data_IF_783172945799
#
_entry.id   IF_783172945799
#
_cell.length_a   1.000
_cell.length_b   1.000
_cell.length_c   1.000
_cell.angle_alpha   90.00
_cell.angle_beta   90.00
_cell.angle_gamma   90.00
#
_symmetry.space_group_name_H-M   'P 1'
#
loop_
_entity.id
_entity.type
_entity.pdbx_description
1 polymer ?
#
# COMPACT_ATOMS: atom_id res chain seq x y z
N UNK A 1 12.67 -10.91 -8.88
CA UNK A 1 12.54 -11.57 -7.23
C UNK A 1 12.12 -11.04 -6.69
N UNK A 2 10.70 -10.66 -5.72
CA UNK A 2 10.29 -10.14 -4.99
C UNK A 2 10.69 -11.07 -3.35
N UNK A 3 11.73 -10.21 -2.70
CA UNK A 3 11.54 -10.50 -1.25
C UNK A 3 10.67 -9.84 -0.27
N UNK A 4 10.14 -10.70 0.75
CA UNK A 4 9.10 -9.76 1.67
C UNK A 4 9.68 -10.10 2.95
N UNK A 5 9.29 -8.82 4.36
CA UNK A 5 9.76 -9.38 5.57
C UNK A 5 9.60 -7.96 6.03
N UNK A 6 9.85 -8.11 7.58
CA UNK A 6 10.18 -6.69 8.34
C UNK A 6 11.02 -7.55 9.32
N UNK A 7 11.55 -6.29 9.99
CA UNK A 7 12.97 -6.66 10.78
C UNK A 7 12.53 -7.49 11.98
N UNK A 8 11.43 -7.61 12.01
CA UNK A 8 11.28 -8.53 13.65
C UNK A 8 11.10 -9.88 13.20
N UNK A 9 10.61 -9.91 12.07
CA UNK A 9 10.30 -11.69 11.39
C UNK A 9 11.30 -12.49 10.23
N UNK A 10 12.04 -11.28 9.94
CA UNK A 10 13.10 -11.41 8.68
C UNK A 10 12.48 -11.57 7.37
N UNK A 11 13.11 -12.15 6.39
CA UNK A 11 12.45 -12.30 4.95
C UNK A 11 11.41 -13.47 5.52
N UNK A 12 10.51 -13.75 5.16
CA UNK A 12 9.00 -14.49 5.10
C UNK A 12 8.24 -15.22 4.06
N UNK A 13 8.50 -14.18 2.99
CA UNK A 13 8.07 -14.53 1.16
C UNK A 13 8.61 -13.98 0.79
N UNK A 14 8.67 -15.01 -0.65
CA UNK A 14 9.61 -14.90 -2.05
C UNK A 14 8.05 -15.21 -3.35
N UNK A 15 8.49 -14.21 -4.09
CA UNK A 15 7.90 -14.60 -5.15
C UNK A 15 8.88 -14.18 -6.43
N UNK A 16 9.38 -15.20 -7.44
CA UNK A 16 9.99 -15.38 -8.69
C UNK A 16 9.67 -14.58 -9.78
N UNK A 17 10.31 -14.43 -10.56
CA UNK A 17 10.13 -13.76 -11.50
C UNK A 17 8.71 -14.12 -12.40
N UNK A 18 8.74 -15.16 -12.91
CA UNK A 18 7.55 -16.03 -13.46
C UNK A 18 6.36 -16.01 -12.68
N UNK A 19 6.38 -16.01 -11.38
CA UNK A 19 4.87 -15.22 -10.31
C UNK A 19 4.94 -13.82 -10.63
N UNK A 20 5.59 -13.16 -10.55
CA UNK A 20 5.27 -11.47 -10.81
C UNK A 20 4.77 -11.30 -11.82
N UNK A 21 5.47 -12.17 -13.17
CA UNK A 21 4.74 -11.66 -14.10
C UNK A 21 3.04 -12.49 -14.39
N UNK A 22 2.82 -13.22 -13.51
CA UNK A 22 1.34 -14.04 -13.69
C UNK A 22 0.23 -13.55 -13.08
N UNK A 23 0.45 -12.58 -12.25
CA UNK A 23 -0.19 -11.50 -12.12
C UNK A 23 -0.40 -9.90 -12.28
N UNK A 24 -1.87 -9.53 -12.54
CA UNK A 24 -1.78 -7.97 -12.57
C UNK A 24 -0.84 -7.32 -11.83
N UNK A 25 -1.68 -7.67 -10.12
CA UNK A 25 -1.11 -6.88 -9.19
C UNK A 25 0.15 -7.57 -8.84
N UNK A 26 1.23 -6.49 -7.94
CA UNK A 26 2.44 -6.97 -7.71
C UNK A 26 2.18 -8.06 -6.47
N UNK A 27 2.83 -9.39 -6.65
CA UNK A 27 2.20 -10.53 -5.39
C UNK A 27 3.73 -10.45 -4.40
N UNK A 28 3.19 -10.53 -3.51
CA UNK A 28 4.33 -11.10 -1.83
C UNK A 28 5.15 -12.13 -2.52
N UNK A 29 4.41 -13.19 -3.03
CA UNK A 29 4.79 -14.15 -3.02
C UNK A 29 3.93 -15.14 -2.26
N UNK A 30 4.94 -16.46 -2.17
CA UNK A 30 3.94 -17.36 -0.94
C UNK A 30 5.44 -17.77 0.25
N UNK A 31 4.90 -18.06 1.22
CA UNK A 31 5.46 -18.20 2.73
C UNK A 31 6.75 -19.26 2.52
N UNK A 32 8.07 -19.04 3.03
CA UNK A 32 9.00 -19.72 2.70
C UNK A 32 9.25 -20.58 3.56
N UNK A 33 9.92 -21.80 3.08
CA UNK A 33 10.18 -22.70 4.28
C UNK A 33 10.38 -22.63 5.24
N UNK A 34 9.35 -23.29 6.74
CA UNK A 34 9.47 -22.89 7.78
C UNK A 34 9.03 -21.48 8.41
N UNK A 35 8.40 -21.10 7.86
CA UNK A 35 7.56 -20.02 7.82
C UNK A 35 5.71 -20.37 7.56
N UNK A 36 5.08 -19.82 8.72
CA UNK A 36 3.43 -19.72 8.57
C UNK A 36 2.90 -18.28 8.44
N UNK A 37 1.85 -18.46 7.68
CA UNK A 37 1.57 -17.43 7.31
C UNK A 37 0.01 -17.07 7.52
N UNK A 38 -0.67 -16.14 8.06
CA UNK A 38 -2.38 -16.31 7.83
C UNK A 38 -2.85 -14.56 7.82
N UNK A 39 -3.53 -14.61 7.25
CA UNK A 39 -4.30 -13.47 7.36
C UNK A 39 -5.67 -13.65 8.29
N UNK A 40 -5.73 -12.31 9.32
CA UNK A 40 -7.16 -12.50 10.31
C UNK A 40 -7.92 -10.77 10.00
N UNK A 41 -8.92 -11.00 10.48
CA UNK A 41 -9.75 -9.36 10.89
C UNK A 41 -9.78 -9.00 9.29
N UNK A 42 -10.29 -10.56 8.29
CA UNK A 42 -10.46 -10.12 7.05
C UNK A 42 -11.47 -9.62 6.81
N UNK A 43 -12.03 -8.73 5.54
CA UNK A 43 -13.19 -7.65 5.09
C UNK A 43 -14.13 -8.65 4.12
N UNK A 44 -15.23 -7.89 3.86
CA UNK A 44 -16.11 -8.81 2.55
C UNK A 44 -14.88 -8.94 1.68
N UNK A 45 -14.14 -8.13 0.85
CA UNK A 45 -12.82 -8.27 -0.17
C UNK A 45 -12.07 -9.27 0.25
N UNK A 46 -12.05 -10.24 1.57
CA UNK A 46 -10.76 -11.25 1.93
C UNK A 46 -9.36 -10.28 2.48
N UNK A 47 -9.83 -8.65 2.50
CA UNK A 47 -8.58 -7.89 2.86
C UNK A 47 -8.63 -8.18 4.29
N UNK A 48 -7.11 -8.57 5.25
CA UNK A 48 -6.99 -8.72 6.71
C UNK A 48 -5.48 -8.35 6.72
N UNK A 49 -5.45 -8.75 8.65
CA UNK A 49 -3.92 -7.95 8.79
C UNK A 49 -3.35 -9.61 8.82
N UNK A 50 -1.27 -9.27 8.33
CA UNK A 50 -1.00 -10.33 8.31
C UNK A 50 0.11 -10.69 9.09
N UNK A 51 -0.53 -12.18 9.63
CA UNK A 51 0.02 -12.61 10.86
C UNK A 51 1.21 -13.24 10.55
N UNK A 52 2.53 -13.77 10.69
CA UNK A 52 3.33 -13.99 10.29
C UNK A 52 4.01 -14.76 11.77
N UNK A 53 4.48 -16.27 11.52
CA UNK A 53 5.21 -16.86 12.70
C UNK A 53 6.43 -17.43 11.92
N UNK A 54 7.91 -17.03 12.40
CA UNK A 54 9.06 -17.73 11.75
C UNK A 54 9.93 -18.40 12.99
N UNK A 55 10.68 -19.27 12.39
CA UNK A 55 11.48 -19.95 13.48
C UNK A 55 13.35 -18.93 13.04
N UNK A 56 13.18 -18.08 11.96
CA UNK A 56 13.92 -17.14 11.39
C UNK A 56 13.83 -15.85 12.53
N UNK A 57 13.17 -15.61 13.37
CA UNK A 57 12.26 -14.15 13.34
C UNK A 57 13.69 -14.15 14.50
N UNK A 58 13.65 -12.63 15.15
CA UNK A 58 14.47 -12.38 16.20
C UNK A 58 14.84 -13.22 17.32
N UNK A 59 15.45 -12.88 18.28
CA UNK A 59 15.60 -13.90 19.56
C UNK A 59 14.92 -13.37 20.41
N UNK A 60 14.29 -14.62 21.13
CA UNK A 60 12.86 -13.67 21.79
C UNK A 60 11.46 -13.88 20.66
N UNK A 61 11.41 -13.76 19.69
CA UNK A 61 10.20 -13.82 19.15
C UNK A 61 9.61 -15.11 17.84
N UNK A 62 10.91 -16.42 18.59
CA UNK A 62 10.80 -17.23 17.32
C UNK A 62 9.48 -17.99 17.28
N UNK A 63 9.23 -18.66 16.31
CA UNK A 63 7.95 -19.68 16.53
C UNK A 63 7.00 -18.87 17.51
N UNK A 64 6.54 -17.83 17.67
CA UNK A 64 5.79 -16.89 17.95
C UNK A 64 4.99 -16.19 17.02
N UNK A 65 3.45 -15.89 16.75
CA UNK A 65 2.86 -15.29 15.84
C UNK A 65 3.16 -13.87 16.14
N UNK A 66 3.63 -12.77 15.79
CA UNK A 66 3.61 -11.50 15.30
C UNK A 66 2.71 -11.37 14.19
N UNK A 67 1.96 -9.54 14.80
CA UNK A 67 1.23 -9.18 13.50
C UNK A 67 2.49 -8.27 12.89
N UNK A 68 2.43 -8.38 11.61
CA UNK A 68 3.36 -7.07 10.95
C UNK A 68 2.63 -5.95 10.43
N UNK A 69 1.14 -5.70 10.90
CA UNK A 69 0.80 -4.37 10.66
C UNK A 69 0.38 -4.27 8.99
N UNK A 70 0.28 -5.11 8.02
CA UNK A 70 0.20 -4.90 6.96
C UNK A 70 -1.05 -5.79 6.31
N UNK A 71 -1.66 -4.66 5.45
CA UNK A 71 -2.82 -5.98 5.25
C UNK A 71 -2.77 -6.44 3.80
N UNK A 72 -2.93 -7.47 3.71
CA UNK A 72 -3.25 -8.32 2.91
C UNK A 72 -3.79 -9.11 2.55
N UNK A 73 -4.33 -9.27 1.12
CA UNK A 73 -5.17 -11.10 0.76
C UNK A 73 -4.51 -11.72 0.39
N UNK A 74 -5.06 -13.54 0.05
CA UNK A 74 -4.82 -14.17 0.52
C UNK A 74 -5.48 -14.66 -1.04
N UNK A 75 -4.97 -15.47 -2.24
CA UNK A 75 -5.65 -16.26 -3.29
C UNK A 75 -5.77 -17.40 -3.10
N UNK A 76 -6.71 -18.10 -3.91
CA UNK A 76 -6.83 -20.01 -3.65
C UNK A 76 -5.31 -20.62 -3.97
N UNK A 77 -4.53 -19.79 -4.47
CA UNK A 77 -3.04 -20.77 -5.11
C UNK A 77 -2.30 -20.48 -4.16
N UNK A 78 -2.48 -19.95 -2.47
CA UNK A 78 -2.17 -19.28 -1.79
C UNK A 78 -0.77 -18.18 -1.58
N UNK A 79 -0.90 -17.45 -2.69
CA UNK A 79 -0.01 -16.20 -3.10
C UNK A 79 -0.78 -15.26 -2.44
N UNK A 80 0.02 -14.56 -1.56
CA UNK A 80 -0.47 -12.90 -0.87
C UNK A 80 -0.41 -11.71 -1.69
N UNK A 81 -1.27 -10.70 -1.96
CA UNK A 81 -0.99 -9.30 -2.35
C UNK A 81 -1.08 -8.28 -1.34
N UNK A 82 -0.02 -7.32 -1.55
CA UNK A 82 0.15 -6.09 -0.02
C UNK A 82 -1.35 -4.74 -0.56
N UNK A 83 -1.78 -4.87 0.43
CA UNK A 83 -2.78 -3.66 0.30
C UNK A 83 -2.60 -2.45 1.26
N UNK A 84 -1.18 -2.23 1.76
CA UNK A 84 -1.19 -1.40 2.66
C UNK A 84 -0.87 -1.46 3.84
N UNK A 85 -1.02 -0.31 4.86
CA UNK A 85 -0.80 -1.14 5.82
C UNK A 85 -1.95 -0.26 6.93
N UNK A 86 -2.26 -0.98 7.91
CA UNK A 86 -3.18 -1.30 9.00
C UNK A 86 -2.88 0.29 9.60
N UNK A 87 -1.63 0.31 10.34
CA UNK A 87 -1.72 2.07 10.94
C UNK A 87 -1.53 3.76 10.01
N UNK A 88 -1.54 3.15 8.68
CA UNK A 88 -1.99 3.76 7.64
C UNK A 88 -3.41 4.34 7.38
N UNK A 89 -4.23 3.13 7.48
CA UNK A 89 -5.55 3.03 7.44
C UNK A 89 -6.47 4.18 7.95
N UNK A 90 -6.96 5.36 7.38
CA UNK A 90 -7.44 6.45 7.80
C UNK A 90 -9.24 5.83 7.64
N UNK A 91 -10.35 6.94 8.48
CA UNK A 91 -11.75 7.04 8.10
C UNK A 91 -12.30 8.54 7.48
N UNK A 92 -12.28 8.33 6.17
CA UNK A 92 -12.59 9.62 5.19
C UNK A 92 -14.31 9.74 5.24
N UNK A 93 -15.17 10.35 5.63
CA UNK A 93 -16.64 10.31 5.17
C UNK A 93 -16.89 8.89 6.16
N UNK A 94 -16.76 7.86 7.13
CA UNK A 94 -16.69 7.17 7.52
C UNK A 94 -16.73 5.48 6.65
N UNK A 95 -15.80 5.71 5.98
CA UNK A 95 -15.15 4.63 5.21
C UNK A 95 -13.75 5.24 5.22
N UNK A 96 -13.44 3.51 5.44
CA UNK A 96 -11.69 3.29 5.24
C UNK A 96 -10.93 3.52 4.12
N UNK A 97 -10.05 4.05 4.31
CA UNK A 97 -9.33 4.59 3.02
C UNK A 97 -7.86 4.02 2.87
N UNK A 98 -7.38 3.71 1.89
CA UNK A 98 -5.58 3.44 2.04
C UNK A 98 -5.01 4.60 1.34
N UNK A 99 -4.36 5.52 2.06
CA UNK A 99 -3.47 6.39 1.18
C UNK A 99 -2.91 5.68 -0.31
N UNK A 100 -2.00 4.25 0.09
CA UNK A 100 -1.20 3.60 -0.50
C UNK A 100 -1.89 3.29 -1.74
N UNK A 101 -2.85 3.17 -1.22
CA UNK A 101 -3.91 2.71 -2.99
C UNK A 101 -3.73 3.29 -4.06
N UNK A 102 -4.37 5.22 -3.23
CA UNK A 102 -4.69 6.05 -3.68
C UNK A 102 -3.27 6.30 -4.55
N UNK A 103 -1.81 6.77 -3.59
CA UNK A 103 -0.46 6.91 -4.32
C UNK A 103 -0.29 5.47 -5.47
N UNK A 104 -0.96 4.34 -5.26
CA UNK A 104 -0.74 4.01 -6.69
C UNK A 104 -0.77 4.05 -7.74
N UNK A 105 -2.50 4.22 -7.42
CA UNK A 105 -3.07 4.94 -8.92
C UNK A 105 -2.54 5.37 -9.63
N UNK A 106 -2.28 6.98 -8.24
CA UNK A 106 -1.62 8.53 -9.05
C UNK A 106 0.02 7.83 -9.96
N UNK A 107 0.61 6.84 -9.13
CA UNK A 107 2.34 6.80 -9.92
C UNK A 107 2.07 5.61 -11.53
N UNK A 108 0.69 5.09 -11.01
CA UNK A 108 0.16 4.13 -12.78
C UNK A 108 -0.19 5.57 -13.91
N UNK A 109 -0.57 7.02 -13.61
CA UNK A 109 -0.09 7.92 -14.36
C UNK A 109 1.04 8.21 -15.45
N UNK A 110 1.21 8.47 -16.15
CA UNK A 110 2.70 8.40 -17.06
C UNK A 110 3.37 9.21 -17.12
N UNK A 111 2.38 10.62 -16.71
CA UNK A 111 3.15 11.63 -16.09
C UNK A 111 3.93 12.34 -14.58
N UNK A 112 2.98 11.19 -14.22
CA UNK A 112 3.36 11.24 -12.53
C UNK A 112 4.96 10.43 -12.24
N UNK A 113 5.40 11.22 -11.29
CA UNK A 113 6.69 10.03 -11.35
C UNK A 113 6.94 10.21 -9.68
N UNK A 114 6.56 11.26 -8.62
CA UNK A 114 6.19 11.01 -6.94
C UNK A 114 4.78 11.21 -6.93
N UNK A 115 4.14 10.47 -5.84
CA UNK A 115 3.24 10.94 -5.67
C UNK A 115 3.04 10.31 -3.62
N UNK A 116 2.68 11.45 -3.43
CA UNK A 116 2.03 11.36 -1.52
C UNK A 116 0.53 11.59 -1.18
N UNK A 117 -0.27 10.59 -0.67
CA UNK A 117 -1.55 10.96 -0.03
C UNK A 117 -1.26 10.91 1.35
N UNK A 118 -2.17 11.93 1.90
CA UNK A 118 -2.43 12.06 3.01
C UNK A 118 -3.91 12.71 3.88
N UNK A 119 -3.95 12.64 4.96
CA UNK A 119 -5.52 13.40 5.52
C UNK A 119 -4.67 14.50 6.31
N UNK A 120 -6.04 15.45 5.74
CA UNK A 120 -6.48 16.47 6.74
C UNK A 120 -7.89 16.46 7.13
N UNK A 121 -8.08 17.05 8.56
CA UNK A 121 -9.21 17.10 9.76
C UNK A 121 -10.24 18.14 8.69
N UNK A 122 -11.46 17.59 8.35
CA UNK A 122 -12.73 18.30 7.63
C UNK A 122 -14.18 18.20 9.05
N UNK A 123 -14.40 19.35 9.06
CA UNK A 123 -15.50 19.57 10.12
C UNK A 123 -16.98 18.58 9.36
N UNK A 124 -16.76 18.18 8.31
CA UNK A 124 -18.17 17.64 7.83
C UNK A 124 -18.06 16.44 7.55
N UNK A 125 -16.74 15.72 7.17
CA UNK A 125 -16.43 14.53 6.55
C UNK A 125 -15.35 13.56 7.74
N UNK A 126 -14.65 14.59 8.87
CA UNK A 126 -13.87 13.56 9.73
C UNK A 126 -12.27 13.97 9.43
N UNK A 127 -11.54 13.63 8.47
CA UNK A 127 -10.94 13.31 7.35
C UNK A 127 -11.63 13.81 5.96
N UNK A 128 -10.23 14.26 5.29
CA UNK A 128 -10.35 14.28 3.99
C UNK A 128 -9.19 14.07 2.85
N UNK A 129 -8.98 13.24 1.68
CA UNK A 129 -7.99 13.12 1.53
C UNK A 129 -7.09 14.69 0.80
N UNK A 130 -5.70 14.95 0.82
CA UNK A 130 -5.39 15.67 -0.41
C UNK A 130 -4.04 14.88 -0.70
N UNK A 131 -3.26 15.06 -2.13
CA UNK A 131 -2.36 14.53 -2.48
C UNK A 131 -1.52 15.27 -2.58
N UNK A 132 -0.25 15.07 -2.93
CA UNK A 132 1.26 16.47 -3.31
C UNK A 132 1.27 15.27 -4.92
N UNK A 133 1.85 15.50 -5.58
CA UNK A 133 2.41 14.79 -7.24
C UNK A 133 3.25 15.64 -7.51
N UNK A 134 4.31 15.28 -8.03
CA UNK A 134 5.23 15.41 -8.67
C UNK A 134 5.15 14.62 -10.12
N UNK A 135 5.27 15.48 -11.09
CA UNK A 135 4.56 15.15 -12.85
C UNK A 135 6.63 15.50 -13.39
N UNK A 136 6.18 14.72 -14.60
CA UNK A 136 7.41 14.96 -15.53
C UNK A 136 7.52 15.93 -15.74
N UNK A 137 8.94 16.45 -16.37
CA UNK A 137 9.00 17.81 -16.76
C UNK A 137 8.13 18.84 -17.91
N UNK A 138 7.88 17.85 -18.49
CA UNK A 138 6.68 18.01 -20.14
C UNK A 138 5.29 17.82 -19.70
N UNK A 139 5.14 17.14 -18.40
CA UNK A 139 3.68 17.24 -18.49
C UNK A 139 3.02 18.71 -18.70
N UNK A 140 1.61 18.70 -18.42
CA UNK A 140 0.85 19.31 -19.32
C UNK A 140 -0.56 18.98 -18.44
N UNK A 141 -0.24 18.05 -17.38
CA UNK A 141 -1.64 17.75 -16.34
C UNK A 141 -2.29 18.80 -15.69
N UNK A 142 -3.39 18.94 -15.67
CA UNK A 142 -4.06 19.97 -14.52
C UNK A 142 -4.74 19.12 -13.94
N UNK A 143 -5.56 19.71 -12.43
CA UNK A 143 -6.11 19.33 -11.97
C UNK A 143 -7.67 18.84 -12.33
N UNK A 144 -7.62 18.78 -13.66
CA UNK A 144 -9.14 18.88 -13.66
C UNK A 144 -9.40 17.84 -14.89
N UNK A 145 -8.10 17.47 -15.27
CA UNK A 145 -7.73 16.01 -15.96
C UNK A 145 -7.21 14.81 -15.61
N UNK A 146 -6.99 15.13 -14.32
CA UNK A 146 -6.28 14.76 -13.38
C UNK A 146 -7.35 13.39 -12.66
N UNK A 147 -8.58 14.41 -12.15
CA UNK A 147 -9.81 14.23 -11.25
C UNK A 147 -10.51 13.24 -12.41
N UNK A 148 -10.51 13.46 -13.29
CA UNK A 148 -11.13 12.93 -14.44
C UNK A 148 -11.13 11.34 -14.67
N UNK A 149 -9.59 11.26 -14.82
CA UNK A 149 -8.92 10.24 -14.72
C UNK A 149 -8.60 8.74 -13.51
N UNK A 150 -8.96 9.81 -12.44
CA UNK A 150 -8.76 9.00 -11.30
C UNK A 150 -10.71 8.75 -11.04
N UNK A 151 -11.53 9.21 -11.14
CA UNK A 151 -13.23 8.83 -10.99
C UNK A 151 -13.00 7.37 -11.35
N UNK A 152 -12.46 6.72 -12.60
CA UNK A 152 -12.92 5.33 -12.44
C UNK A 152 -12.44 4.45 -11.72
N UNK A 153 -10.84 4.72 -11.06
CA UNK A 153 -10.32 4.03 -10.62
C UNK A 153 -10.13 3.93 -9.08
N UNK A 154 -10.74 5.30 -8.35
CA UNK A 154 -10.92 5.69 -6.91
C UNK A 154 -12.40 5.81 -6.70
N UNK A 155 -12.89 4.97 -5.12
CA UNK A 155 -14.21 5.21 -4.52
C UNK A 155 -14.04 6.75 -3.86
N UNK A 156 -15.26 7.06 -3.62
CA UNK A 156 -15.81 8.87 -2.92
C UNK A 156 -14.99 8.97 -2.59
N UNK A 157 -14.45 8.41 -1.27
CA UNK A 157 -13.85 8.56 -0.22
C UNK A 157 -12.50 8.46 -0.58
N UNK A 158 -12.05 7.94 -1.72
CA UNK A 158 -10.87 7.82 -1.80
C UNK A 158 -10.16 9.08 -2.77
N UNK A 159 -11.32 9.98 -3.67
CA UNK A 159 -10.95 11.06 -4.68
C UNK A 159 -10.23 12.05 -3.81
N UNK A 160 -9.02 12.66 -4.16
CA UNK A 160 -8.46 13.38 -3.41
C UNK A 160 -8.94 14.95 -3.67
N UNK A 161 -9.51 15.50 -2.12
CA UNK A 161 -10.08 17.02 -1.62
C UNK A 161 -9.51 17.69 -2.66
N UNK A 162 -8.20 17.98 -2.60
CA UNK A 162 -6.97 18.78 -2.54
C UNK A 162 -6.03 18.27 -3.80
N UNK A 163 -5.48 18.38 -4.48
CA UNK A 163 -4.07 18.22 -5.91
C UNK A 163 -2.69 19.29 -5.60
N UNK A 164 -1.85 19.02 -4.93
CA UNK A 164 -0.91 19.87 -5.04
C UNK A 164 0.68 19.53 -6.08
N UNK A 165 0.33 20.14 -6.97
CA UNK A 165 1.85 19.80 -7.86
C UNK A 165 3.09 20.38 -7.15
N UNK A 166 3.93 20.04 -6.93
CA UNK A 166 5.63 20.16 -6.46
C UNK A 166 6.37 19.23 -6.49
N UNK A 167 7.87 19.70 -6.38
CA UNK A 167 8.57 18.80 -5.92
C UNK A 167 8.04 17.67 -4.54
N UNK A 168 8.73 16.78 -5.04
CA UNK A 168 8.56 15.50 -3.36
C UNK A 168 10.00 15.14 -3.29
N UNK A 169 10.40 15.64 -2.10
CA UNK A 169 11.99 15.35 -1.37
C UNK A 169 11.89 13.77 -1.16
N UNK A 170 12.30 13.05 -1.78
CA UNK A 170 12.81 11.73 -1.18
C UNK A 170 13.91 11.38 -0.83
N UNK A 171 13.94 10.93 0.36
CA UNK A 171 14.71 9.67 0.88
C UNK A 171 16.15 9.20 0.30
N UNK A 172 17.21 9.66 0.79
CA UNK A 172 18.08 8.11 -0.05
C UNK A 172 18.13 6.74 0.02
N UNK A 173 16.85 6.27 0.46
CA UNK A 173 16.57 5.07 0.83
C UNK A 173 15.13 4.99 -0.50
N UNK A 174 14.62 5.74 -0.89
CA UNK A 174 13.94 5.79 -2.07
C UNK A 174 12.77 5.68 -1.22
N UNK A 175 12.45 6.02 0.32
CA UNK A 175 11.20 6.12 0.40
C UNK A 175 11.25 7.94 0.45
N UNK A 176 9.67 8.54 0.92
CA UNK A 176 9.18 9.79 1.20
C UNK A 176 10.05 9.91 2.01
N UNK A 177 10.02 11.22 2.64
CA UNK A 177 10.41 11.65 3.43
C UNK A 177 8.79 12.28 4.64
N UNK A 178 8.91 11.92 5.78
CA UNK A 178 7.66 12.18 6.53
C UNK A 178 7.77 13.55 6.97
N UNK A 179 6.93 13.91 7.06
CA UNK A 179 6.65 15.44 7.90
C UNK A 179 6.62 14.76 9.28
#
# INVERSE_FOLDING_TARGET
FNLYGTSEAGFFMLANPKELASFEETTLGKPIRGVDCKVKDCNRQGIGTLWVRSRWAMRGLRNQWQNTGDLVSQNSEGYFFHHGRADRMVVCGGENVQPEHIEQVLLSHPMIIAARAFTVPDPNFGNVIHTEIECTPKATLTEATLLNWLRPQLSRAEMPHSIYFKTIEMLSTGKQKAR
#
